data_IF_101807104688
#
_entry.id   IF_101807104688
#
_cell.length_a   1.000
_cell.length_b   1.000
_cell.length_c   1.000
_cell.angle_alpha   90.00
_cell.angle_beta   90.00
_cell.angle_gamma   90.00
#
_symmetry.space_group_name_H-M   'P 1'
#
loop_
_entity.id
_entity.type
_entity.pdbx_description
1 polymer ?
#
# COMPACT_ATOMS: atom_id res chain seq x y z
N UNK A 1 9.85 -40.97 -7.12
CA UNK A 1 9.13 -40.96 -6.24
C UNK A 1 9.15 -39.04 -6.10
N UNK A 2 8.02 -38.75 -6.03
CA UNK A 2 7.15 -37.15 -5.67
C UNK A 2 8.22 -36.96 -4.01
N UNK A 3 9.25 -35.83 -3.71
CA UNK A 3 9.96 -35.63 -2.79
C UNK A 3 8.57 -35.18 -1.30
N UNK A 4 8.68 -35.85 -0.29
CA UNK A 4 7.79 -35.40 0.68
C UNK A 4 9.14 -34.46 1.39
N UNK A 5 8.48 -33.66 2.09
CA UNK A 5 9.53 -32.40 3.14
C UNK A 5 8.55 -32.43 4.34
N UNK A 6 9.06 -32.50 5.67
CA UNK A 6 8.56 -32.04 6.56
C UNK A 6 9.02 -30.79 6.96
N UNK A 7 8.06 -29.56 7.31
CA UNK A 7 8.15 -28.17 6.73
C UNK A 7 7.64 -27.85 7.99
N UNK A 8 8.30 -26.42 8.42
CA UNK A 8 7.53 -25.67 9.42
C UNK A 8 7.07 -24.49 8.75
N UNK A 9 5.99 -24.13 8.87
CA UNK A 9 5.45 -22.40 8.50
C UNK A 9 5.31 -21.84 9.45
N UNK A 10 5.97 -20.92 9.60
CA UNK A 10 5.73 -19.66 10.60
C UNK A 10 4.95 -18.18 10.23
N UNK A 11 4.18 -18.01 10.50
CA UNK A 11 3.79 -16.49 10.41
C UNK A 11 3.28 -15.34 11.60
N UNK A 12 4.26 -14.61 11.26
CA UNK A 12 4.15 -13.18 12.01
C UNK A 12 2.70 -12.20 11.69
N UNK A 13 1.78 -12.89 12.31
CA UNK A 13 0.45 -12.11 12.23
C UNK A 13 0.70 -10.35 12.76
N UNK A 14 1.03 -10.07 13.70
CA UNK A 14 1.41 -8.80 14.09
C UNK A 14 1.79 -7.91 13.01
N UNK A 15 2.75 -8.48 11.98
CA UNK A 15 3.69 -7.27 11.13
C UNK A 15 2.39 -7.50 9.52
N UNK A 16 1.61 -8.61 9.69
CA UNK A 16 0.74 -8.79 8.49
C UNK A 16 -0.28 -7.21 8.46
N UNK A 17 0.28 -6.68 6.54
CA UNK A 17 -0.65 -5.84 6.22
C UNK A 17 -1.80 -6.06 5.37
N UNK A 18 -2.17 -7.27 5.13
CA UNK A 18 -3.59 -7.79 4.72
C UNK A 18 -3.32 -7.75 3.76
N UNK A 19 -2.17 -7.29 2.78
CA UNK A 19 -2.46 -7.58 1.46
C UNK A 19 -3.51 -8.95 0.50
N UNK A 20 -3.37 -10.32 1.17
CA UNK A 20 -4.04 -11.16 0.76
C UNK A 20 -3.25 -12.17 -0.22
N UNK A 21 -2.01 -11.45 -1.13
CA UNK A 21 -1.09 -12.07 -1.85
C UNK A 21 -1.08 -13.88 -1.12
N UNK A 22 -0.97 -14.33 0.08
CA UNK A 22 -0.82 -15.56 0.47
C UNK A 22 -1.96 -16.69 0.26
N UNK A 23 -3.10 -15.86 -0.01
CA UNK A 23 -4.06 -16.47 -0.24
C UNK A 23 -4.47 -17.17 -1.59
N UNK A 24 -3.87 -15.93 -2.33
CA UNK A 24 -4.28 -16.05 -3.80
C UNK A 24 -2.88 -17.58 -3.98
N UNK A 25 -1.87 -17.40 -3.42
CA UNK A 25 -1.13 -18.73 -3.78
C UNK A 25 -1.40 -20.00 -3.43
N UNK A 26 -1.90 -20.08 -1.88
CA UNK A 26 -1.49 -21.04 -0.95
C UNK A 26 -3.21 -21.06 -0.55
N UNK A 27 -4.68 -21.23 -0.88
CA UNK A 27 -5.57 -20.59 -0.58
C UNK A 27 -5.75 -21.62 1.17
N UNK A 28 -5.22 -22.82 0.31
CA UNK A 28 -5.62 -24.34 1.60
C UNK A 28 -4.77 -24.13 2.98
N UNK A 29 -3.81 -23.05 3.16
CA UNK A 29 -2.69 -23.03 4.02
C UNK A 29 -3.27 -21.45 4.63
N UNK A 30 -4.13 -20.55 4.25
CA UNK A 30 -4.19 -19.19 4.85
C UNK A 30 -5.69 -19.14 4.43
N UNK A 31 -5.96 -18.25 5.56
CA UNK A 31 -7.12 -17.65 5.94
C UNK A 31 -7.68 -16.33 5.74
N UNK A 32 -8.60 -15.39 5.75
CA UNK A 32 -8.56 -14.24 6.25
C UNK A 32 -9.69 -13.97 7.17
N UNK A 33 -8.99 -13.32 8.46
CA UNK A 33 -10.05 -12.59 9.22
C UNK A 33 -8.84 -11.32 10.17
N UNK A 34 -10.12 -10.57 10.73
CA UNK A 34 -9.70 -9.17 11.22
C UNK A 34 -8.65 -8.54 10.39
N UNK A 35 -8.84 -8.64 8.83
CA UNK A 35 -8.24 -7.35 8.12
C UNK A 35 -6.96 -8.03 7.66
N UNK A 36 -6.51 -9.46 8.24
CA UNK A 36 -5.15 -10.13 8.50
C UNK A 36 -5.04 -11.64 7.62
N UNK A 37 -4.28 -11.99 6.88
CA UNK A 37 -4.05 -13.37 6.70
C UNK A 37 -4.21 -14.06 8.22
N UNK A 38 -4.52 -15.19 8.05
CA UNK A 38 -4.05 -16.79 9.27
C UNK A 38 -3.40 -17.66 8.87
N UNK A 39 -2.67 -18.36 9.41
CA UNK A 39 -2.26 -19.45 9.28
C UNK A 39 -3.13 -20.88 9.32
N UNK A 40 -3.77 -21.64 8.84
CA UNK A 40 -4.97 -22.65 9.10
C UNK A 40 -4.32 -23.56 9.69
N UNK A 41 -5.17 -24.06 10.97
CA UNK A 41 -4.75 -25.52 11.48
C UNK A 41 -3.07 -25.38 11.99
N UNK A 42 -3.45 -24.14 12.84
CA UNK A 42 -2.00 -23.69 13.37
C UNK A 42 -2.06 -23.75 15.02
N UNK A 43 -0.38 -23.63 15.15
CA UNK A 43 -0.39 -23.50 17.12
C UNK A 43 0.12 -22.02 16.75
N UNK A 44 -0.34 -21.51 18.00
CA UNK A 44 0.36 -20.58 18.44
C UNK A 44 1.52 -19.95 19.76
N UNK A 45 2.40 -19.08 19.27
CA UNK A 45 3.27 -18.80 20.52
C UNK A 45 3.41 -17.44 20.52
N UNK A 46 3.25 -16.79 21.18
CA UNK A 46 2.26 -15.67 21.27
C UNK A 46 1.84 -14.98 20.27
N UNK A 47 2.75 -13.76 19.56
CA UNK A 47 1.76 -13.08 18.63
C UNK A 47 2.17 -13.76 17.16
N UNK A 48 2.51 -15.24 17.17
CA UNK A 48 3.21 -15.93 15.49
C UNK A 48 2.13 -17.20 15.45
N UNK A 49 2.23 -17.53 14.18
CA UNK A 49 1.33 -18.73 14.09
C UNK A 49 2.11 -19.70 13.31
N UNK A 50 2.22 -21.15 14.11
CA UNK A 50 2.84 -22.02 13.11
C UNK A 50 2.16 -23.10 13.11
N UNK A 51 2.93 -23.82 12.03
CA UNK A 51 2.12 -24.86 11.46
C UNK A 51 3.12 -25.92 11.17
N UNK A 52 3.28 -27.05 11.62
CA UNK A 52 4.00 -28.46 11.13
C UNK A 52 3.27 -29.18 10.21
N UNK A 53 3.94 -29.76 8.94
CA UNK A 53 3.28 -29.95 8.20
C UNK A 53 4.33 -30.79 7.21
N UNK A 54 3.76 -32.12 6.52
CA UNK A 54 4.60 -32.69 5.21
C UNK A 54 4.05 -32.40 3.78
N UNK A 55 4.45 -32.34 3.17
CA UNK A 55 4.15 -31.48 2.28
C UNK A 55 4.84 -31.76 0.81
N UNK A 56 3.93 -32.07 -0.62
CA UNK A 56 4.96 -32.66 -1.87
C UNK A 56 5.67 -31.51 -2.54
N UNK A 57 6.57 -32.10 -3.27
CA UNK A 57 7.36 -30.58 -4.31
C UNK A 57 6.22 -29.35 -4.58
N UNK A 58 4.75 -29.45 -4.85
CA UNK A 58 4.14 -28.87 -5.66
C UNK A 58 3.30 -28.13 -4.50
N UNK A 59 3.18 -28.77 -3.48
CA UNK A 59 2.69 -27.64 -2.34
C UNK A 59 3.35 -27.29 -1.68
N UNK A 60 4.86 -27.48 -1.42
CA UNK A 60 5.68 -26.67 -1.46
C UNK A 60 6.29 -25.66 -1.94
N UNK A 61 5.98 -25.36 -3.88
CA UNK A 61 6.04 -24.16 -4.40
C UNK A 61 5.24 -23.57 -4.32
N UNK A 62 3.50 -23.72 -4.01
CA UNK A 62 2.68 -22.92 -3.74
C UNK A 62 3.11 -22.39 -2.13
N UNK A 63 3.05 -22.74 -1.53
CA UNK A 63 3.69 -22.12 0.00
C UNK A 63 5.17 -21.00 -0.17
N UNK A 64 5.94 -21.96 -1.24
CA UNK A 64 7.34 -20.88 -1.20
C UNK A 64 6.81 -19.52 -2.11
N UNK A 65 5.61 -19.67 -2.87
CA UNK A 65 5.02 -18.59 -3.74
C UNK A 65 4.45 -17.75 -3.06
N UNK A 66 3.30 -18.07 -1.94
CA UNK A 66 2.82 -17.00 -0.63
C UNK A 66 3.72 -16.61 0.06
N UNK A 67 5.07 -17.28 0.60
CA UNK A 67 5.74 -16.39 1.21
C UNK A 67 6.30 -15.21 0.40
N UNK A 68 7.20 -15.38 -0.84
CA UNK A 68 7.44 -14.35 -1.60
C UNK A 68 6.93 -13.53 -2.06
N UNK A 69 5.47 -13.41 -2.41
CA UNK A 69 4.62 -12.21 -2.79
C UNK A 69 3.84 -11.17 -1.85
N UNK A 70 4.56 -12.03 -0.06
CA UNK A 70 4.35 -10.94 1.10
C UNK A 70 5.04 -9.87 0.88
N UNK A 71 4.46 -8.81 1.14
CA UNK A 71 5.68 -7.42 0.40
C UNK A 71 6.10 -6.98 2.19
N UNK A 72 5.86 -7.82 2.88
CA UNK A 72 6.35 -7.72 4.33
C UNK A 72 6.85 -9.15 5.05
N UNK A 73 6.84 -9.63 4.07
CA UNK A 73 7.48 -10.53 5.07
C UNK A 73 7.28 -11.76 5.87
N UNK A 74 6.06 -11.84 6.10
CA UNK A 74 6.22 -12.24 7.38
C UNK A 74 5.93 -13.40 7.59
N UNK A 75 6.21 -14.48 6.54
CA UNK A 75 6.02 -15.83 6.26
C UNK A 75 7.26 -16.49 6.01
N UNK A 76 7.65 -17.08 7.24
CA UNK A 76 9.00 -18.22 6.71
C UNK A 76 8.30 -19.66 6.74
N UNK A 77 9.96 -20.45 6.00
CA UNK A 77 9.40 -21.83 5.83
C UNK A 77 10.56 -22.27 6.13
N UNK A 78 10.63 -23.55 7.18
CA UNK A 78 12.08 -24.22 7.60
C UNK A 78 11.29 -25.55 7.23
N UNK A 79 12.93 -26.06 6.86
CA UNK A 79 13.03 -27.65 6.57
C UNK A 79 13.18 -28.00 7.84
N UNK A 80 12.51 -28.94 8.54
CA UNK A 80 12.41 -29.85 10.00
C UNK A 80 13.61 -31.15 9.96
N UNK A 81 13.03 -31.62 8.77
CA UNK A 81 14.43 -32.96 8.22
C UNK A 81 15.57 -32.50 8.15
N UNK A 82 15.90 -31.50 7.39
CA UNK A 82 17.27 -30.80 7.33
C UNK A 82 18.13 -29.71 8.21
N UNK A 83 17.18 -29.42 9.15
CA UNK A 83 16.87 -28.12 10.18
C UNK A 83 17.91 -27.11 9.18
N UNK A 84 17.44 -26.20 8.51
CA UNK A 84 18.44 -25.32 7.29
C UNK A 84 16.19 -24.67 6.83
N UNK A 85 16.54 -23.39 6.56
CA UNK A 85 15.78 -22.33 6.15
C UNK A 85 15.25 -22.05 4.57
N UNK A 86 14.18 -22.54 3.93
CA UNK A 86 13.67 -22.55 2.98
C UNK A 86 13.46 -21.41 2.34
N UNK A 87 12.58 -20.33 2.91
CA UNK A 87 12.53 -19.01 3.29
C UNK A 87 12.21 -18.28 4.21
N UNK A 88 13.14 -17.14 4.60
CA UNK A 88 13.58 -16.30 5.64
C UNK A 88 12.39 -15.10 5.21
N UNK A 89 12.61 -14.10 6.72
CA UNK A 89 12.15 -13.06 6.26
C UNK A 89 13.19 -12.34 6.94
N UNK A 90 14.26 -12.35 6.91
CA UNK A 90 15.05 -11.25 7.17
C UNK A 90 14.88 -9.98 6.06
N UNK A 91 15.22 -8.71 6.63
CA UNK A 91 15.42 -7.57 5.78
C UNK A 91 16.69 -7.45 5.37
N UNK A 92 17.38 -7.64 4.09
CA UNK A 92 18.83 -7.32 3.83
C UNK A 92 19.25 -6.16 3.24
N UNK A 93 19.54 -5.42 3.94
CA UNK A 93 19.86 -3.66 3.68
C UNK A 93 21.54 -3.57 3.60
N UNK A 94 22.17 -4.36 3.85
CA UNK A 94 23.73 -3.80 3.79
C UNK A 94 24.08 -3.57 2.42
N UNK A 95 23.70 -3.94 1.42
CA UNK A 95 23.90 -3.28 0.28
C UNK A 95 23.31 -2.40 -0.28
N UNK A 96 22.25 -1.63 0.59
CA UNK A 96 21.14 -0.39 0.39
C UNK A 96 22.30 0.69 0.45
N UNK A 97 21.86 1.14 -0.88
CA UNK A 97 22.41 2.69 -1.14
C UNK A 97 21.20 3.82 -0.22
N UNK A 98 22.11 4.22 0.52
CA UNK A 98 21.11 5.49 0.98
C UNK A 98 21.50 6.61 0.82
N UNK A 99 20.22 7.28 0.44
CA UNK A 99 20.07 8.76 0.01
C UNK A 99 19.53 9.25 0.81
N UNK A 100 20.31 10.69 1.09
CA UNK A 100 19.34 12.06 2.01
C UNK A 100 18.83 12.39 1.17
N UNK A 101 17.65 13.41 2.11
CA UNK A 101 16.75 14.23 1.80
C UNK A 101 17.22 15.66 1.34
N UNK A 102 17.39 15.94 -0.25
CA UNK A 102 17.66 17.29 0.13
C UNK A 102 16.54 18.32 0.36
N UNK A 103 16.99 19.98 1.24
CA UNK A 103 15.78 20.35 1.15
C UNK A 103 15.69 21.08 0.03
N UNK A 104 14.43 21.02 -0.71
CA UNK A 104 14.09 21.72 -1.49
C UNK A 104 13.06 22.85 -1.36
N UNK A 105 13.13 23.57 -0.58
CA UNK A 105 12.24 25.02 0.20
C UNK A 105 12.40 25.72 -0.85
N UNK A 106 13.55 25.81 -1.63
CA UNK A 106 13.70 27.20 -2.58
C UNK A 106 13.18 26.73 -4.04
N UNK A 107 13.24 24.97 -4.78
CA UNK A 107 12.64 24.95 -5.79
C UNK A 107 11.31 25.30 -5.70
N UNK A 108 11.28 26.53 -6.80
CA UNK A 108 9.72 26.61 -7.40
C UNK A 108 9.65 25.77 -8.39
N UNK A 109 7.98 25.45 -7.34
CA UNK A 109 7.05 24.32 -8.71
C UNK A 109 6.97 24.88 -10.24
N UNK A 110 7.72 24.10 -11.29
CA UNK A 110 7.50 24.35 -12.70
C UNK A 110 5.84 24.45 -13.13
N UNK A 111 5.11 25.24 -13.88
CA UNK A 111 4.20 24.73 -14.51
C UNK A 111 3.60 23.58 -15.11
N UNK A 112 2.89 23.12 -15.22
CA UNK A 112 2.56 21.83 -15.64
C UNK A 112 1.65 22.87 -17.06
N UNK A 113 2.54 21.49 -17.88
CA UNK A 113 1.99 21.76 -19.83
C UNK A 113 0.15 22.29 -19.64
N UNK A 114 -0.19 21.15 -18.86
CA UNK A 114 -1.83 20.92 -18.61
C UNK A 114 -2.21 21.83 -17.64
N UNK A 115 -1.65 22.87 -17.22
CA UNK A 115 -2.58 23.31 -16.34
C UNK A 115 -2.36 23.66 -14.73
N UNK A 116 -2.87 23.96 -14.05
CA UNK A 116 -2.66 23.88 -12.47
C UNK A 116 -4.31 23.65 -12.02
N UNK A 117 -4.41 23.06 -10.38
CA UNK A 117 -5.20 22.26 -10.00
C UNK A 117 -5.86 23.10 -8.76
N UNK A 118 -6.88 23.43 -8.54
CA UNK A 118 -7.34 24.60 -7.38
C UNK A 118 -8.50 23.29 -6.73
N UNK A 119 -8.20 22.99 -5.65
CA UNK A 119 -9.09 22.21 -4.54
C UNK A 119 -10.05 22.95 -3.98
N UNK A 120 -11.17 22.50 -3.56
CA UNK A 120 -12.31 22.90 -2.69
C UNK A 120 -13.08 21.82 -2.18
N UNK A 121 -13.42 22.53 -0.99
CA UNK A 121 -14.64 21.12 -0.08
C UNK A 121 -15.83 21.92 0.15
N UNK A 122 -16.74 20.97 -0.14
CA UNK A 122 -17.97 20.98 -0.19
C UNK A 122 -18.74 20.66 1.33
N UNK A 123 -18.65 20.92 2.03
CA UNK A 123 -18.94 20.38 3.52
C UNK A 123 -20.45 19.54 3.46
N UNK A 124 -21.36 20.35 2.95
CA UNK A 124 -22.99 20.17 3.06
C UNK A 124 -23.20 18.80 2.66
N UNK A 125 -22.09 18.60 1.27
CA UNK A 125 -21.87 17.58 0.80
C UNK A 125 -21.74 16.56 0.60
N UNK A 126 -20.63 16.53 1.69
CA UNK A 126 -19.37 15.69 1.89
C UNK A 126 -18.44 15.24 0.88
N UNK A 127 -18.21 16.45 -0.55
CA UNK A 127 -17.38 16.03 -1.60
C UNK A 127 -15.66 17.37 -1.56
N UNK A 128 -15.22 16.57 -2.49
CA UNK A 128 -14.40 17.43 -2.69
C UNK A 128 -14.84 17.65 -4.35
N UNK A 129 -13.77 19.04 -4.58
CA UNK A 129 -14.07 19.63 -6.14
C UNK A 129 -12.49 19.57 -6.35
N UNK A 130 -12.35 19.28 -7.26
CA UNK A 130 -10.74 19.89 -8.34
C UNK A 130 -11.25 20.48 -9.99
N UNK A 131 -10.72 21.43 -9.45
CA UNK A 131 -10.63 22.61 -10.95
C UNK A 131 -9.45 22.49 -11.71
N UNK A 132 -9.70 21.87 -12.96
CA UNK A 132 -8.39 22.13 -14.00
C UNK A 132 -8.07 23.66 -14.59
N UNK A 133 -7.53 24.03 -14.27
CA UNK A 133 -7.06 25.35 -15.04
C UNK A 133 -6.15 25.62 -15.70
N UNK A 134 -6.38 25.66 -17.31
CA UNK A 134 -5.37 25.74 -18.33
C UNK A 134 -4.72 26.91 -18.51
N UNK A 135 -5.95 27.74 -18.41
CA UNK A 135 -5.46 29.35 -18.73
C UNK A 135 -5.93 30.12 -17.06
N UNK A 136 -5.34 30.88 -17.11
CA UNK A 136 -5.50 32.00 -16.00
C UNK A 136 -6.89 32.02 -15.42
N UNK A 137 -7.05 31.46 -14.18
CA UNK A 137 -8.76 31.22 -13.72
C UNK A 137 -9.46 30.85 -14.58
N UNK A 138 -9.24 29.93 -16.04
CA UNK A 138 -10.45 29.63 -16.72
C UNK A 138 -10.42 27.82 -16.57
N UNK A 139 -11.50 27.38 -15.31
CA UNK A 139 -11.74 26.07 -15.13
C UNK A 139 -12.05 25.46 -16.35
N UNK A 140 -11.14 24.69 -16.96
CA UNK A 140 -10.98 23.87 -18.02
C UNK A 140 -11.92 22.61 -17.79
N UNK A 141 -12.20 21.72 -16.51
CA UNK A 141 -12.49 20.40 -16.21
C UNK A 141 -12.74 20.35 -14.56
N UNK A 142 -13.98 20.09 -14.25
CA UNK A 142 -13.85 19.94 -13.04
C UNK A 142 -14.24 18.15 -12.44
N UNK A 143 -13.90 18.09 -11.62
CA UNK A 143 -13.72 16.66 -10.91
C UNK A 143 -14.26 16.60 -9.52
N UNK A 144 -15.53 15.85 -9.35
CA UNK A 144 -15.72 16.03 -8.03
C UNK A 144 -16.00 14.32 -7.40
N UNK A 145 -15.37 14.65 -6.06
CA UNK A 145 -15.38 12.72 -5.22
C UNK A 145 -15.24 12.84 -4.08
N UNK A 146 -15.77 12.00 -3.34
CA UNK A 146 -15.98 11.66 -2.20
C UNK A 146 -14.33 11.13 -1.40
N UNK A 147 -13.93 10.40 -1.73
CA UNK A 147 -12.37 10.39 -1.85
C UNK A 147 -11.97 10.64 -2.38
N UNK A 148 -10.02 11.13 -1.43
CA UNK A 148 -8.86 11.02 -2.57
C UNK A 148 -8.45 10.37 -3.88
N UNK A 149 -9.02 9.08 -3.90
CA UNK A 149 -8.55 7.71 -4.28
C UNK A 149 -9.44 7.71 -5.31
N UNK A 150 -10.85 8.37 -5.32
CA UNK A 150 -11.32 8.39 -6.59
C UNK A 150 -11.18 9.33 -7.76
N UNK A 151 -10.82 10.51 -6.96
CA UNK A 151 -10.57 11.89 -7.70
C UNK A 151 -8.35 11.55 -8.28
N UNK A 152 -7.77 11.10 -7.89
CA UNK A 152 -6.67 10.95 -8.08
C UNK A 152 -6.45 10.02 -9.90
N UNK A 153 -7.51 9.03 -9.24
CA UNK A 153 -7.66 7.95 -10.27
C UNK A 153 -8.27 8.45 -11.23
N UNK A 154 -9.51 9.35 -11.45
CA UNK A 154 -10.03 9.90 -12.57
C UNK A 154 -9.26 10.43 -13.48
N UNK A 155 -8.61 11.43 -12.47
CA UNK A 155 -7.49 12.01 -12.87
C UNK A 155 -6.57 12.10 -13.71
N UNK A 156 -5.59 10.13 -13.61
CA UNK A 156 -4.62 9.95 -13.89
C UNK A 156 -5.42 8.69 -15.10
N UNK A 157 -6.52 8.46 -15.17
CA UNK A 157 -6.96 7.73 -16.09
C UNK A 157 -7.78 8.62 -17.30
N UNK A 158 -7.89 10.13 -17.56
CA UNK A 158 -8.03 10.93 -17.87
C UNK A 158 -6.71 11.80 -18.44
N UNK A 159 -5.88 11.14 -18.09
CA UNK A 159 -4.61 11.78 -18.08
C UNK A 159 -4.71 13.70 -18.29
N UNK A 160 -5.10 13.40 -17.09
CA UNK A 160 -5.28 15.31 -17.10
C UNK A 160 -3.77 16.36 -16.66
N UNK A 161 -3.31 15.38 -16.15
CA UNK A 161 -1.61 15.42 -15.24
C UNK A 161 -0.62 15.31 -16.12
N UNK A 162 0.54 15.74 -16.20
CA UNK A 162 2.06 15.74 -17.34
C UNK A 162 3.07 15.32 -16.35
N UNK A 163 3.23 15.62 -14.95
CA UNK A 163 4.33 15.67 -14.09
C UNK A 163 3.97 15.04 -13.30
N UNK A 164 5.39 14.09 -12.68
CA UNK A 164 5.12 13.51 -11.11
C UNK A 164 5.25 13.93 -10.01
N UNK A 165 5.44 15.06 -10.08
CA UNK A 165 6.35 16.21 -8.77
C UNK A 165 4.25 16.49 -8.47
N UNK A 166 3.62 16.80 -9.82
CA UNK A 166 2.34 17.36 -9.43
C UNK A 166 1.68 16.01 -8.97
N UNK A 167 1.47 15.22 -9.38
CA UNK A 167 0.98 14.35 -9.27
C UNK A 167 0.96 13.87 -7.72
N UNK A 168 2.24 14.05 -7.00
CA UNK A 168 2.65 13.75 -5.80
C UNK A 168 1.53 15.29 -4.90
N UNK A 169 2.21 16.15 -5.26
CA UNK A 169 1.29 17.79 -4.71
C UNK A 169 -0.07 17.73 -4.65
N UNK A 170 -0.67 17.19 -6.01
CA UNK A 170 -2.43 16.99 -5.78
C UNK A 170 -2.84 15.78 -4.93
N UNK A 171 -1.76 14.76 -4.48
CA UNK A 171 -2.52 13.64 -4.04
C UNK A 171 -1.89 14.15 -2.24
N UNK A 172 -0.56 15.15 -1.89
CA UNK A 172 -1.18 15.40 -0.89
C UNK A 172 -2.48 16.41 -0.20
N UNK A 173 -2.27 17.28 -1.24
CA UNK A 173 -4.52 18.54 -1.20
C UNK A 173 -4.96 17.94 -1.39
N UNK A 174 -5.13 16.73 -1.74
CA UNK A 174 -6.44 15.91 -2.07
C UNK A 174 -6.44 14.92 -0.51
N UNK A 175 -5.47 14.79 0.04
CA UNK A 175 -5.96 13.65 1.10
C UNK A 175 -6.17 15.02 2.36
N UNK A 176 -5.23 16.02 2.54
CA UNK A 176 -5.48 17.34 3.19
C UNK A 176 -6.89 17.41 3.79
N UNK A 177 -7.43 17.99 2.02
CA UNK A 177 -8.40 18.40 2.39
C UNK A 177 -9.74 17.51 2.51
N UNK A 178 -9.45 16.29 1.97
CA UNK A 178 -10.39 14.85 2.92
C UNK A 178 -10.18 14.72 4.23
N UNK A 179 -9.01 15.22 4.53
CA UNK A 179 -8.74 15.22 6.33
C UNK A 179 -9.46 16.33 7.18
N UNK A 180 -9.48 17.43 6.55
CA UNK A 180 -10.46 18.74 6.65
C UNK A 180 -12.25 18.25 6.63
N UNK A 181 -12.19 17.74 5.50
CA UNK A 181 -13.66 17.10 5.86
C UNK A 181 -14.18 16.21 6.52
N UNK A 182 -13.38 15.19 6.90
CA UNK A 182 -14.12 14.34 7.54
C UNK A 182 -13.79 14.96 9.33
N UNK A 183 -13.26 15.63 10.05
CA UNK A 183 -12.93 16.56 11.06
C UNK A 183 -13.29 17.64 11.07
N UNK A 184 -14.07 18.51 10.27
CA UNK A 184 -15.42 19.71 9.78
C UNK A 184 -14.13 20.53 10.19
N UNK A 185 -13.09 20.71 10.09
CA UNK A 185 -11.92 21.62 9.62
C UNK A 185 -12.17 22.74 8.87
N UNK A 186 -11.50 23.85 8.90
CA UNK A 186 -11.48 24.98 7.14
C UNK A 186 -10.64 24.38 6.09
N UNK A 187 -10.28 24.03 5.27
CA UNK A 187 -9.16 24.24 4.39
C UNK A 187 -9.04 24.75 3.71
N UNK A 188 -7.86 25.37 3.70
CA UNK A 188 -7.69 26.19 2.35
C UNK A 188 -5.74 25.82 1.63
N UNK A 189 -6.38 25.72 0.47
CA UNK A 189 -4.57 24.69 -0.25
C UNK A 189 -3.63 25.67 0.15
N UNK A 190 -2.70 25.25 0.15
CA UNK A 190 -1.10 25.40 0.24
C UNK A 190 -1.22 25.75 2.19
N UNK A 191 -1.92 26.47 3.23
CA UNK A 191 -2.13 26.52 3.72
C UNK A 191 -2.33 25.04 4.67
N UNK A 192 -1.18 25.31 6.53
CA UNK A 192 -1.63 24.11 7.03
C UNK A 192 -3.07 24.03 7.84
N UNK A 193 -3.84 22.74 8.08
CA UNK A 193 -4.66 22.81 8.85
C UNK A 193 -4.63 22.50 10.04
N UNK A 194 -5.70 23.61 10.72
CA UNK A 194 -5.74 24.08 12.31
C UNK A 194 -6.30 22.56 13.18
N UNK A 195 -5.37 22.07 13.62
CA UNK A 195 -5.82 20.51 14.10
C UNK A 195 -5.43 20.85 15.27
#
# INVERSE_FOLDING_TARGET
MKQINRIRIKHEVNKCVGNKNCLLYAPDYFSFSKQKAQLQNNYKKANVEYRDITVNHSELKKLMKAAYSCPVNVISIYDLKNNRIIVDNSIHSESAIELFADNHSKDRMKFDKTGYFLVKIKKEMKQIEVGLCRKRNIVAVKIIGKTPEDIYKTIINNKLLSRFDHAAYLGKELQKAYIALQQDLNYVQDDELDM
#
